data_IF_485056041919
#
_entry.id   IF_485056041919
#
_cell.length_a   1.000
_cell.length_b   1.000
_cell.length_c   1.000
_cell.angle_alpha   90.00
_cell.angle_beta   90.00
_cell.angle_gamma   90.00
#
_symmetry.space_group_name_H-M   'P 1'
#
loop_
_entity.id
_entity.type
_entity.pdbx_description
1 polymer ?
#
# COMPACT_ATOMS: atom_id res chain seq x y z
N UNK A 1 9.62 39.89 4.67
CA UNK A 1 8.90 38.99 5.02
C UNK A 1 9.01 38.14 3.74
N UNK A 2 9.32 36.78 4.49
CA UNK A 2 8.76 35.91 3.29
C UNK A 2 7.26 35.65 3.18
N UNK A 3 6.53 35.73 2.85
CA UNK A 3 4.89 35.12 2.67
C UNK A 3 5.11 33.88 2.92
N UNK A 4 4.62 33.32 3.94
CA UNK A 4 4.20 32.10 4.36
C UNK A 4 3.72 31.31 3.02
N UNK A 5 3.78 30.36 2.38
CA UNK A 5 3.55 29.52 1.15
C UNK A 5 2.33 28.92 2.03
N UNK A 6 1.38 28.61 1.47
CA UNK A 6 -0.17 27.73 1.98
C UNK A 6 0.43 26.35 1.44
N UNK A 7 -0.05 25.33 2.86
CA UNK A 7 0.20 24.44 2.64
C UNK A 7 -0.34 23.48 1.25
N UNK A 8 -1.39 23.45 1.01
CA UNK A 8 -1.71 23.39 -0.46
C UNK A 8 -0.62 23.00 -1.63
N UNK A 9 -0.32 24.78 -1.52
CA UNK A 9 0.69 24.79 -2.50
C UNK A 9 2.30 23.99 -2.36
N UNK A 10 2.26 24.13 -1.20
CA UNK A 10 3.63 23.33 -0.69
C UNK A 10 3.98 21.74 -0.96
N UNK A 11 2.51 21.43 -0.72
CA UNK A 11 1.98 19.89 -1.25
C UNK A 11 2.25 19.82 -2.40
N UNK A 12 1.55 20.23 -3.53
CA UNK A 12 1.76 20.19 -4.81
C UNK A 12 3.51 20.69 -5.41
N UNK A 13 4.14 21.10 -5.07
CA UNK A 13 5.67 21.39 -4.97
C UNK A 13 6.09 20.05 -4.25
N UNK A 14 5.90 19.34 -3.32
CA UNK A 14 6.86 18.18 -3.10
C UNK A 14 6.57 17.12 -3.75
N UNK A 15 5.26 16.85 -4.05
CA UNK A 15 4.05 16.12 -5.17
C UNK A 15 5.32 16.24 -5.99
N UNK A 16 5.42 17.68 -6.85
CA UNK A 16 6.32 17.81 -8.10
C UNK A 16 7.86 17.21 -8.08
N UNK A 17 8.20 17.52 -7.21
CA UNK A 17 9.52 17.09 -6.73
C UNK A 17 9.73 15.47 -6.95
N UNK A 18 9.15 14.74 -5.95
CA UNK A 18 8.52 13.48 -6.21
C UNK A 18 8.82 12.90 -6.96
N UNK A 19 7.95 13.28 -8.35
CA UNK A 19 7.46 13.32 -9.66
C UNK A 19 8.73 13.08 -10.41
N UNK A 20 10.04 14.41 -10.38
CA UNK A 20 10.68 14.60 -10.94
C UNK A 20 12.02 13.60 -10.41
N UNK A 21 12.01 13.49 -9.35
CA UNK A 21 12.59 11.79 -8.60
C UNK A 21 12.43 10.59 -9.46
N UNK A 22 11.41 10.43 -9.43
CA UNK A 22 10.98 9.09 -9.82
C UNK A 22 11.22 8.89 -11.78
N UNK A 23 10.96 9.70 -12.38
CA UNK A 23 11.28 10.10 -13.71
C UNK A 23 13.05 10.53 -14.15
N UNK A 24 13.99 10.86 -13.15
CA UNK A 24 15.02 11.18 -13.58
C UNK A 24 16.12 10.31 -12.83
N UNK A 25 15.96 10.20 -11.35
CA UNK A 25 17.19 9.60 -10.65
C UNK A 25 17.13 8.14 -10.29
N UNK A 26 16.18 7.71 -10.67
CA UNK A 26 15.78 6.17 -10.30
C UNK A 26 15.67 5.45 -11.66
N UNK A 27 16.22 5.94 -12.50
CA UNK A 27 16.09 5.16 -14.11
C UNK A 27 17.47 4.04 -13.83
N UNK A 28 17.08 2.53 -14.55
CA UNK A 28 18.29 1.67 -14.87
C UNK A 28 19.12 1.67 -15.91
N UNK A 29 18.42 2.48 -16.99
CA UNK A 29 19.01 2.28 -18.74
C UNK A 29 18.07 1.89 -20.14
N UNK A 30 17.32 0.93 -18.95
CA UNK A 30 16.23 0.83 -20.03
C UNK A 30 14.76 1.87 -20.01
N UNK A 31 13.84 2.40 -20.68
CA UNK A 31 13.18 3.28 -20.43
C UNK A 31 11.91 2.77 -19.66
N UNK A 32 11.60 3.32 -18.28
CA UNK A 32 10.54 3.03 -17.41
C UNK A 32 11.02 2.07 -16.51
N UNK A 33 11.80 1.48 -16.48
CA UNK A 33 12.02 0.69 -15.49
C UNK A 33 13.00 1.25 -14.81
N UNK A 34 12.64 0.90 -13.22
CA UNK A 34 13.02 1.97 -11.85
C UNK A 34 14.05 1.07 -11.27
N UNK A 35 15.10 1.44 -10.75
CA UNK A 35 16.15 0.55 -9.60
C UNK A 35 15.66 1.14 -8.15
N UNK A 36 15.91 1.15 -7.10
CA UNK A 36 15.08 1.32 -6.05
C UNK A 36 15.36 2.57 -5.44
N UNK A 37 16.70 2.80 -5.17
CA UNK A 37 17.30 3.89 -4.82
C UNK A 37 18.92 4.27 -5.81
N UNK A 38 19.74 5.39 -5.17
CA UNK A 38 20.87 5.88 -5.88
C UNK A 38 22.29 4.93 -5.56
N UNK A 39 21.74 3.78 -4.24
CA UNK A 39 22.15 2.84 -3.60
C UNK A 39 21.87 1.40 -3.98
N UNK A 40 21.29 1.50 -5.07
CA UNK A 40 20.65 0.38 -5.57
C UNK A 40 21.74 -0.32 -6.68
N UNK A 41 22.76 -1.39 -6.58
CA UNK A 41 23.09 -2.05 -7.51
C UNK A 41 22.60 -3.32 -8.47
N UNK A 42 22.25 -2.91 -9.57
CA UNK A 42 20.95 -3.79 -10.35
C UNK A 42 21.75 -4.65 -10.63
N UNK A 43 22.80 -4.67 -10.83
CA UNK A 43 23.91 -6.49 -11.35
C UNK A 43 23.71 -7.06 -10.32
N UNK A 44 24.02 -6.89 -9.06
CA UNK A 44 23.81 -7.88 -7.70
C UNK A 44 22.37 -8.69 -7.49
N UNK A 45 21.26 -7.05 -7.31
CA UNK A 45 20.26 -7.61 -7.09
C UNK A 45 18.93 -7.18 -7.98
N UNK A 46 19.42 -7.32 -9.55
CA UNK A 46 17.96 -7.10 -10.53
C UNK A 46 16.91 -7.37 -10.25
N UNK A 47 16.44 -8.43 -9.02
CA UNK A 47 15.24 -8.48 -8.43
C UNK A 47 14.42 -6.96 -8.01
N UNK A 48 15.25 -6.90 -7.78
CA UNK A 48 14.68 -4.97 -6.72
C UNK A 48 14.01 -4.05 -7.96
N UNK A 49 14.90 -4.34 -9.31
CA UNK A 49 13.88 -3.25 -10.22
C UNK A 49 12.61 -3.88 -9.97
N UNK A 50 11.84 -5.06 -10.02
CA UNK A 50 10.07 -4.88 -10.39
C UNK A 50 10.17 -4.20 -8.90
N UNK A 51 10.06 -4.18 -7.15
CA UNK A 51 9.32 -3.53 -6.59
C UNK A 51 9.42 -1.69 -6.97
N UNK A 52 10.60 -1.52 -7.33
CA UNK A 52 11.10 -0.10 -8.00
C UNK A 52 10.13 0.17 -8.98
N UNK A 53 10.30 -0.56 -9.79
CA UNK A 53 8.93 -0.20 -11.22
C UNK A 53 7.65 0.22 -10.64
N UNK A 54 6.79 -1.04 -10.27
CA UNK A 54 5.55 -1.24 -9.71
C UNK A 54 5.54 0.20 -8.83
N UNK A 55 6.16 0.78 -8.05
CA UNK A 55 6.47 1.67 -6.91
C UNK A 55 6.43 3.02 -7.70
N UNK A 56 6.81 2.96 -8.51
CA UNK A 56 7.01 4.13 -9.56
C UNK A 56 5.66 4.14 -10.40
N UNK A 57 5.59 3.09 -11.09
CA UNK A 57 4.34 3.17 -11.66
C UNK A 57 3.35 4.18 -11.25
N UNK A 58 2.47 3.38 -9.75
CA UNK A 58 1.91 3.97 -8.92
C UNK A 58 1.93 5.34 -8.68
N UNK A 59 3.28 5.64 -8.08
CA UNK A 59 3.42 7.10 -8.36
C UNK A 59 3.22 7.95 -9.20
N UNK A 60 3.49 7.78 -10.24
CA UNK A 60 3.45 8.34 -11.43
C UNK A 60 2.16 8.28 -11.96
N UNK A 61 1.25 7.59 -12.27
CA UNK A 61 -0.09 7.40 -12.63
C UNK A 61 -0.84 8.33 -11.76
N UNK A 62 -0.43 8.24 -10.63
CA UNK A 62 -0.99 8.97 -9.32
C UNK A 62 -0.94 10.82 -9.40
N UNK A 63 0.16 10.77 -9.89
CA UNK A 63 1.07 12.33 -10.36
C UNK A 63 0.34 12.87 -11.60
N UNK A 64 0.06 12.04 -12.85
CA UNK A 64 -0.10 12.63 -13.82
C UNK A 64 0.78 11.60 -15.38
N UNK A 65 2.52 11.62 -15.01
CA UNK A 65 2.76 11.39 -16.05
C UNK A 65 2.60 9.85 -16.74
N UNK A 66 2.27 9.37 -15.86
CA UNK A 66 2.08 7.54 -16.69
C UNK A 66 0.70 7.57 -16.33
N UNK A 67 -0.62 8.73 -16.82
CA UNK A 67 -2.18 8.39 -16.95
C UNK A 67 -1.90 8.10 -18.59
N UNK A 68 -0.87 8.67 -19.05
CA UNK A 68 -0.92 8.61 -20.67
C UNK A 68 0.55 8.02 -21.00
N UNK A 69 1.36 7.57 -20.66
CA UNK A 69 2.88 7.51 -20.58
C UNK A 69 2.61 7.15 -22.16
N UNK A 70 4.16 7.71 -23.16
CA UNK A 70 4.49 7.04 -24.08
C UNK A 70 4.76 5.33 -24.09
N UNK A 71 4.07 5.13 -25.75
CA UNK A 71 4.10 3.72 -25.78
C UNK A 71 5.28 2.67 -25.50
N UNK A 72 6.40 2.83 -25.78
CA UNK A 72 7.59 2.29 -25.38
C UNK A 72 7.96 2.40 -24.28
N UNK A 73 7.75 3.18 -23.16
CA UNK A 73 7.52 3.35 -22.14
C UNK A 73 6.79 2.00 -21.02
N UNK A 74 5.04 2.01 -21.71
CA UNK A 74 4.31 1.54 -21.60
C UNK A 74 4.42 0.04 -21.70
N UNK A 75 4.85 -0.46 -23.19
CA UNK A 75 5.10 -1.51 -23.54
C UNK A 75 6.29 -2.14 -22.19
N UNK A 76 7.79 -1.81 -22.53
CA UNK A 76 9.08 -1.79 -21.69
C UNK A 76 8.34 -2.61 -20.00
N UNK A 77 7.89 -1.39 -19.83
CA UNK A 77 7.18 -1.52 -17.72
C UNK A 77 6.46 -2.87 -17.59
N UNK A 78 5.50 -2.76 -18.74
CA UNK A 78 4.24 -3.97 -19.06
C UNK A 78 4.97 -5.49 -19.12
N UNK A 79 5.91 -5.69 -20.09
CA UNK A 79 6.54 -6.55 -20.12
C UNK A 79 7.76 -7.19 -19.21
N UNK A 80 8.30 -5.91 -18.62
CA UNK A 80 9.63 -6.33 -17.43
C UNK A 80 8.34 -6.99 -16.87
N UNK A 81 7.28 -6.45 -15.71
CA UNK A 81 6.64 -6.63 -15.01
C UNK A 81 6.16 -7.76 -15.23
N UNK A 82 5.36 -8.82 -16.01
CA UNK A 82 4.91 -9.60 -16.79
C UNK A 82 5.86 -10.53 -16.90
N UNK A 83 6.92 -10.48 -16.74
CA UNK A 83 8.24 -10.85 -17.11
C UNK A 83 8.69 -11.73 -15.62
N UNK A 84 8.21 -11.18 -14.57
CA UNK A 84 8.29 -12.06 -13.04
C UNK A 84 7.03 -13.19 -12.95
N UNK A 85 6.03 -13.15 -13.59
CA UNK A 85 4.33 -14.19 -13.38
C UNK A 85 5.27 -15.24 -13.58
N UNK A 86 4.88 -16.02 -12.81
CA UNK A 86 4.69 -17.67 -13.08
C UNK A 86 3.68 -18.57 -13.33
N UNK A 87 3.43 -19.72 -14.20
CA UNK A 87 2.42 -20.24 -14.66
C UNK A 87 1.33 -20.08 -13.66
N UNK A 88 1.24 -19.81 -12.67
CA UNK A 88 0.02 -20.23 -11.29
C UNK A 88 -0.63 -18.91 -11.53
N UNK A 89 -0.07 -17.93 -11.92
CA UNK A 89 -0.12 -16.44 -12.12
C UNK A 89 0.44 -15.63 -11.12
N UNK A 90 1.08 -15.93 -10.26
CA UNK A 90 1.80 -15.45 -8.89
C UNK A 90 2.80 -15.05 -9.87
N UNK A 91 3.65 -13.60 -9.04
CA UNK A 91 4.25 -13.27 -9.55
C UNK A 91 5.84 -13.04 -8.01
N UNK A 92 7.11 -13.10 -8.95
CA UNK A 92 7.70 -14.18 -7.60
C UNK A 92 9.05 -13.49 -8.14
N UNK A 93 10.00 -13.26 -7.20
CA UNK A 93 11.56 -12.93 -7.26
C UNK A 93 12.29 -14.20 -8.07
N UNK A 94 12.94 -13.95 -8.86
CA UNK A 94 14.07 -15.30 -9.58
C UNK A 94 15.00 -15.75 -8.56
N UNK A 95 15.34 -14.36 -7.91
CA UNK A 95 17.28 -14.71 -7.37
C UNK A 95 16.90 -14.85 -5.72
N UNK A 96 15.52 -15.05 -5.27
CA UNK A 96 15.74 -15.12 -3.56
C UNK A 96 15.52 -16.74 -3.71
N UNK A 97 16.13 -16.90 -2.27
CA UNK A 97 16.42 -18.85 -2.16
C UNK A 97 15.84 -18.72 -0.69
N UNK A 98 15.46 -20.05 -0.76
CA UNK A 98 14.54 -20.60 0.75
C UNK A 98 15.53 -20.00 2.15
N UNK A 99 16.73 -19.87 2.13
CA UNK A 99 17.37 -19.74 3.32
C UNK A 99 17.72 -18.09 3.41
N UNK A 100 17.05 -17.45 2.43
CA UNK A 100 17.32 -16.02 2.56
C UNK A 100 16.21 -15.20 2.97
N UNK A 101 15.04 -16.04 3.57
CA UNK A 101 13.41 -15.39 3.41
C UNK A 101 13.10 -15.93 4.70
N UNK A 102 12.17 -14.83 5.61
CA UNK A 102 11.62 -15.38 6.29
C UNK A 102 10.17 -14.15 6.63
N UNK A 103 9.10 -15.07 6.85
CA UNK A 103 7.70 -13.61 7.03
C UNK A 103 7.01 -14.69 7.92
N UNK A 104 7.03 -14.54 9.02
CA UNK A 104 5.62 -15.36 9.73
C UNK A 104 5.98 -16.83 10.53
N UNK A 105 6.13 -17.89 10.40
CA UNK A 105 5.60 -19.35 11.25
C UNK A 105 7.18 -20.18 10.10
N UNK A 106 6.70 -20.42 8.79
CA UNK A 106 7.64 -21.60 8.19
C UNK A 106 7.71 -20.91 6.59
N UNK A 107 8.54 -21.65 5.97
CA UNK A 107 9.32 -21.73 4.78
C UNK A 107 7.91 -20.96 3.98
N UNK A 108 6.73 -22.05 3.97
CA UNK A 108 5.47 -22.34 2.48
C UNK A 108 4.91 -20.91 3.32
N UNK A 109 4.58 -20.34 4.25
CA UNK A 109 4.16 -19.54 4.40
C UNK A 109 4.87 -18.11 4.17
N UNK A 110 6.09 -18.27 4.12
CA UNK A 110 6.81 -16.97 3.95
C UNK A 110 6.89 -17.00 2.07
N UNK A 111 6.61 -17.92 1.67
CA UNK A 111 7.24 -17.91 0.24
C UNK A 111 5.46 -17.31 -0.50
N UNK A 112 4.25 -17.82 0.54
CA UNK A 112 2.97 -17.36 0.07
C UNK A 112 2.68 -15.82 0.50
N UNK A 113 3.50 -15.37 1.72
CA UNK A 113 3.34 -13.68 2.30
C UNK A 113 3.97 -13.38 0.67
N UNK A 114 5.30 -13.15 0.41
CA UNK A 114 5.99 -12.54 -0.30
C UNK A 114 5.44 -12.50 -1.99
N UNK A 115 5.24 -13.60 -2.58
CA UNK A 115 4.62 -13.78 -3.65
C UNK A 115 3.24 -13.24 -3.85
N UNK A 116 2.43 -13.18 -2.95
CA UNK A 116 1.17 -12.41 -2.54
C UNK A 116 0.92 -11.06 -2.39
N UNK A 117 1.94 -10.53 -2.05
CA UNK A 117 2.91 -9.20 -1.80
C UNK A 117 2.89 -8.52 -3.02
N UNK A 118 3.89 -9.17 -3.83
CA UNK A 118 4.80 -8.90 -5.17
C UNK A 118 3.50 -8.74 -6.03
N UNK A 119 2.97 -9.97 -6.12
CA UNK A 119 1.67 -9.92 -7.15
C UNK A 119 0.52 -8.85 -6.77
N UNK A 120 0.51 -8.69 -5.85
CA UNK A 120 -0.95 -7.85 -5.34
C UNK A 120 -0.61 -6.14 -6.12
N UNK A 121 1.01 -5.89 -5.86
CA UNK A 121 1.44 -4.39 -5.98
C UNK A 121 1.97 -5.00 -7.93
N UNK A 122 2.35 -5.83 -8.40
CA UNK A 122 2.45 -6.12 -9.97
C UNK A 122 1.43 -5.91 -10.78
N UNK A 123 0.60 -6.84 -10.20
CA UNK A 123 -0.96 -6.43 -10.92
C UNK A 123 -1.99 -5.35 -10.64
N UNK A 124 -1.45 -4.53 -9.68
CA UNK A 124 -1.98 -3.18 -9.84
C UNK A 124 -1.73 -2.25 -10.28
N UNK A 125 0.13 -2.32 -10.58
CA UNK A 125 0.52 -1.37 -11.38
C UNK A 125 0.28 -1.61 -12.98
N UNK A 126 0.06 -3.14 -13.52
CA UNK A 126 -0.48 -3.46 -14.63
C UNK A 126 -1.62 -2.72 -14.39
N UNK A 127 -2.56 -2.96 -13.79
CA UNK A 127 -4.60 -2.26 -14.02
C UNK A 127 -3.98 -0.77 -13.82
N UNK A 128 -3.36 -0.22 -13.58
CA UNK A 128 -2.72 1.25 -13.62
C UNK A 128 -2.12 1.70 -14.84
N UNK A 129 -1.78 0.58 -15.42
CA UNK A 129 -1.31 0.95 -17.35
C UNK A 129 -1.97 0.54 -18.24
N UNK A 130 -3.53 -0.13 -17.91
CA UNK A 130 -4.43 -0.41 -18.50
C UNK A 130 -3.98 -1.75 -19.17
N UNK A 131 -3.50 -2.42 -18.40
CA UNK A 131 -2.68 -3.93 -18.92
C UNK A 131 -3.00 -5.21 -18.09
N UNK A 132 -3.41 -6.28 -18.33
CA UNK A 132 -3.52 -7.94 -17.83
C UNK A 132 -2.47 -8.43 -17.80
N UNK A 133 -2.22 -9.30 -16.72
CA UNK A 133 -1.50 -10.08 -16.58
C UNK A 133 -1.16 -11.60 -17.90
N UNK A 134 -0.12 -12.32 -17.85
CA UNK A 134 0.07 -13.42 -18.94
C UNK A 134 -0.97 -14.72 -18.68
N UNK A 135 -1.12 -14.72 -17.56
CA UNK A 135 -1.90 -15.92 -16.61
C UNK A 135 -2.81 -16.07 -15.90
N UNK A 136 -3.20 -16.48 -16.11
CA UNK A 136 -4.63 -16.40 -14.68
C UNK A 136 -4.08 -16.65 -13.03
N UNK A 137 -4.69 -16.35 -12.25
CA UNK A 137 -4.24 -15.91 -11.31
C UNK A 137 -4.48 -17.47 -10.28
N UNK A 138 -4.21 -18.63 -10.77
CA UNK A 138 -5.29 -20.14 -10.44
C UNK A 138 -4.44 -19.88 -8.89
N UNK A 139 -3.63 -19.82 -8.12
CA UNK A 139 -2.90 -20.06 -6.99
C UNK A 139 -4.57 -19.61 -6.18
N UNK A 140 -5.44 -18.97 -6.05
CA UNK A 140 -6.21 -18.67 -5.70
C UNK A 140 -8.03 -19.21 -5.83
N UNK A 141 -7.82 -20.30 -7.14
CA UNK A 141 -9.13 -20.73 -7.72
C UNK A 141 -9.35 -21.46 -7.03
N UNK A 142 -8.89 -22.47 -5.99
CA UNK A 142 -9.60 -23.36 -4.46
C UNK A 142 -10.29 -22.42 -3.53
N UNK A 143 -9.97 -20.69 -2.91
CA UNK A 143 -10.53 -19.81 -2.47
C UNK A 143 -11.76 -19.12 -3.27
N UNK A 144 -11.72 -19.31 -4.44
CA UNK A 144 -13.04 -18.92 -4.88
C UNK A 144 -14.54 -19.68 -4.19
N UNK A 145 -14.52 -20.74 -3.72
CA UNK A 145 -15.35 -21.52 -2.80
C UNK A 145 -15.63 -21.03 -1.42
N UNK A 146 -16.76 -21.19 -0.96
CA UNK A 146 -17.15 -20.04 0.01
C UNK A 146 -16.36 -21.11 1.39
N UNK A 147 -16.54 -22.12 1.38
CA UNK A 147 -16.33 -23.23 2.53
C UNK A 147 -14.53 -22.93 2.79
N UNK A 148 -14.12 -23.37 1.33
CA UNK A 148 -11.98 -22.97 1.17
C UNK A 148 -11.93 -21.95 1.95
N UNK A 149 -12.46 -20.49 1.59
CA UNK A 149 -12.36 -19.68 2.19
C UNK A 149 -12.98 -19.32 3.46
N UNK A 150 -13.60 -19.57 4.54
CA UNK A 150 -14.00 -19.58 5.50
C UNK A 150 -12.84 -21.18 6.47
N UNK A 151 -12.63 -21.74 6.09
CA UNK A 151 -11.21 -22.93 6.43
C UNK A 151 -9.96 -22.14 6.33
N UNK A 152 -9.89 -21.40 5.33
CA UNK A 152 -8.76 -20.34 5.24
C UNK A 152 -8.41 -19.31 6.14
N UNK A 153 -9.79 -18.36 6.51
CA UNK A 153 -9.61 -17.94 7.29
C UNK A 153 -10.08 -18.00 9.14
N UNK A 154 -10.32 -19.42 9.04
CA UNK A 154 -10.12 -19.78 10.59
C UNK A 154 -9.38 -19.73 10.57
N UNK A 155 -7.91 -20.29 10.09
CA UNK A 155 -6.78 -20.54 10.42
C UNK A 155 -5.88 -19.18 10.45
N UNK A 156 -6.37 -18.08 10.56
CA UNK A 156 -5.40 -16.72 10.31
C UNK A 156 -5.34 -16.68 12.22
N UNK A 157 -4.67 -16.05 12.46
CA UNK A 157 -4.25 -15.63 13.82
C UNK A 157 -3.60 -14.24 14.09
N UNK A 158 -4.61 -13.35 14.25
CA UNK A 158 -4.97 -11.55 15.21
C UNK A 158 -3.97 -11.72 15.89
N UNK A 159 -3.39 -12.58 16.29
CA UNK A 159 -2.23 -12.26 17.63
C UNK A 159 -1.09 -11.39 16.22
N UNK A 160 -1.25 -11.34 15.39
CA UNK A 160 -0.01 -10.67 14.73
C UNK A 160 -0.86 -10.02 13.35
N UNK A 161 -1.55 -8.69 13.43
CA UNK A 161 -2.67 -8.42 12.51
C UNK A 161 -1.85 -7.41 11.38
N UNK A 162 -0.98 -6.71 11.47
CA UNK A 162 -0.27 -6.17 10.40
C UNK A 162 -0.26 -7.32 9.60
N UNK A 163 0.46 -8.57 10.10
CA UNK A 163 0.84 -9.79 8.88
C UNK A 163 -0.19 -10.31 7.94
N UNK A 164 -1.37 -10.67 9.63
CA UNK A 164 -2.49 -11.06 8.75
C UNK A 164 -3.30 -10.21 7.39
N UNK A 165 -3.67 -8.77 8.27
CA UNK A 165 -4.10 -7.94 7.20
C UNK A 165 -3.63 -7.90 5.72
N UNK A 166 -2.27 -7.92 6.01
CA UNK A 166 -1.82 -8.08 4.41
C UNK A 166 -1.72 -9.34 3.28
N UNK A 167 -2.00 -10.19 4.14
CA UNK A 167 -2.47 -11.53 3.40
C UNK A 167 -3.90 -11.34 2.78
N UNK A 168 -5.14 -10.91 3.59
CA UNK A 168 -5.98 -10.81 3.77
C UNK A 168 -6.59 -9.92 2.38
N UNK A 169 -5.85 -8.45 2.93
CA UNK A 169 -5.96 -7.48 1.74
C UNK A 169 -5.71 -7.89 0.28
N UNK A 170 -4.23 -8.74 0.30
CA UNK A 170 -3.90 -9.46 -0.87
C UNK A 170 -5.04 -10.51 -1.62
N UNK A 171 -5.80 -11.51 -0.80
CA UNK A 171 -6.37 -12.37 -1.60
C UNK A 171 -7.52 -11.55 -1.66
N UNK A 172 -8.28 -10.75 -0.95
CA UNK A 172 -9.29 -10.06 -1.24
C UNK A 172 -9.03 -9.70 -2.92
N UNK A 173 -8.05 -8.60 -3.18
CA UNK A 173 -7.60 -8.15 -3.95
C UNK A 173 -7.62 -9.04 -5.31
N UNK A 174 -6.73 -10.10 -5.10
CA UNK A 174 -6.92 -11.23 -6.18
C UNK A 174 -8.11 -11.67 -6.61
N UNK A 175 -9.40 -12.31 -5.55
CA UNK A 175 -10.76 -12.78 -5.43
C UNK A 175 -11.57 -11.01 -6.43
N UNK A 176 -10.86 -10.35 -6.14
CA UNK A 176 -12.22 -9.35 -6.77
C UNK A 176 -11.80 -9.13 -7.99
N UNK A 177 -9.78 -9.44 -8.69
CA UNK A 177 -9.61 -9.13 -9.96
C UNK A 177 -9.93 -9.95 -10.97
N UNK A 178 -10.20 -11.50 -10.05
CA UNK A 178 -10.67 -12.43 -11.16
C UNK A 178 -12.46 -12.53 -11.17
N UNK A 179 -13.00 -12.01 -10.44
CA UNK A 179 -14.53 -12.61 -10.58
C UNK A 179 -15.16 -11.32 -10.71
N UNK A 180 -15.06 -10.26 -10.12
CA UNK A 180 -15.71 -8.71 -10.75
C UNK A 180 -16.71 -8.95 -11.94
N UNK A 181 -16.09 -9.51 -12.87
CA UNK A 181 -17.01 -9.46 -14.10
C UNK A 181 -17.19 -10.80 -14.58
N UNK A 182 -16.83 -11.72 -14.24
CA UNK A 182 -17.04 -13.20 -14.46
C UNK A 182 -18.25 -13.36 -13.53
N UNK A 183 -18.08 -13.41 -12.09
CA UNK A 183 -19.30 -14.10 -11.55
C UNK A 183 -19.44 -13.09 -10.63
N UNK A 184 -20.01 -11.94 -10.40
CA UNK A 184 -20.15 -11.18 -9.55
C UNK A 184 -20.83 -11.43 -8.16
N UNK A 185 -21.97 -12.23 -8.47
CA UNK A 185 -22.51 -12.18 -7.35
C UNK A 185 -21.75 -13.70 -6.47
N UNK A 186 -20.95 -14.76 -6.92
CA UNK A 186 -19.83 -15.49 -6.25
C UNK A 186 -18.43 -14.04 -5.46
N UNK A 187 -18.49 -13.12 -6.33
CA UNK A 187 -17.36 -12.34 -5.53
C UNK A 187 -18.33 -12.16 -4.21
N UNK A 188 -19.68 -11.25 -4.87
CA UNK A 188 -19.94 -10.90 -3.62
C UNK A 188 -20.36 -11.59 -1.97
N UNK A 189 -20.78 -12.82 -2.33
CA UNK A 189 -20.84 -13.79 -1.74
C UNK A 189 -19.23 -14.37 -0.74
N UNK A 190 -18.44 -14.26 -1.49
CA UNK A 190 -16.99 -14.31 -0.65
C UNK A 190 -16.57 -13.30 -0.31
N UNK A 191 -16.78 -11.68 -0.55
CA UNK A 191 -16.72 -10.40 0.25
C UNK A 191 -17.26 -10.29 1.50
N UNK A 192 -19.21 -11.06 1.24
CA UNK A 192 -19.60 -11.18 2.89
C UNK A 192 -19.02 -12.56 3.60
N UNK A 193 -18.32 -13.21 3.11
CA UNK A 193 -17.64 -14.13 4.49
C UNK A 193 -16.67 -13.24 5.03
N UNK A 194 -15.80 -12.13 4.04
CA UNK A 194 -14.78 -11.63 4.47
C UNK A 194 -15.16 -10.70 5.29
N UNK A 195 -15.92 -9.78 5.23
CA UNK A 195 -16.53 -8.65 6.18
C UNK A 195 -17.12 -8.96 7.40
N UNK A 196 -18.11 -9.96 7.19
CA UNK A 196 -18.82 -11.06 8.17
C UNK A 196 -17.51 -11.35 9.28
N UNK A 197 -16.26 -11.54 8.78
CA UNK A 197 -15.34 -12.48 9.51
C UNK A 197 -14.77 -11.63 10.58
N UNK A 198 -14.62 -10.09 9.78
CA UNK A 198 -13.65 -9.25 10.59
C UNK A 198 -14.62 -8.38 11.25
N UNK A 199 -15.97 -8.47 10.94
CA UNK A 199 -16.75 -7.82 12.23
C UNK A 199 -17.25 -8.52 13.40
N UNK A 200 -17.15 -9.77 13.26
CA UNK A 200 -17.37 -10.63 14.11
C UNK A 200 -15.90 -9.68 15.55
N UNK A 201 -14.71 -9.98 14.77
CA UNK A 201 -13.14 -10.32 15.43
C UNK A 201 -12.92 -8.63 15.54
N UNK A 202 -13.47 -7.90 15.20
CA UNK A 202 -13.15 -6.50 15.65
C UNK A 202 -13.55 -6.14 16.85
N UNK A 203 -11.87 -5.89 17.94
CA UNK A 203 -12.01 -4.99 19.31
C UNK A 203 -12.72 -4.13 19.22
N UNK A 204 -14.20 -4.00 20.36
CA UNK A 204 -14.92 -2.72 20.46
C UNK A 204 -13.80 -1.82 20.99
N UNK A 205 -13.03 -1.56 21.92
CA UNK A 205 -12.58 -0.59 22.57
C UNK A 205 -11.18 -0.40 21.51
N UNK A 206 -10.96 -0.76 20.70
CA UNK A 206 -9.60 -0.28 19.86
C UNK A 206 -10.38 0.51 18.60
N UNK A 207 -11.23 -0.59 18.25
CA UNK A 207 -11.81 -0.66 16.56
C UNK A 207 -10.59 -1.38 15.71
N UNK A 208 -9.58 -1.91 16.48
CA UNK A 208 -9.19 -2.41 15.53
C UNK A 208 -8.92 -3.99 15.71
N UNK A 209 -8.00 -4.81 15.20
CA UNK A 209 -7.82 -6.65 15.31
C UNK A 209 -6.78 -6.83 15.89
N UNK A 210 -6.77 -7.96 16.77
CA UNK A 210 -6.25 -8.63 17.44
C UNK A 210 -5.55 -7.88 18.79
N UNK A 211 -6.43 -6.66 18.96
CA UNK A 211 -5.99 -5.78 20.23
C UNK A 211 -6.58 -6.36 21.53
N UNK A 212 -7.21 -7.21 21.38
CA UNK A 212 -8.23 -8.14 22.31
C UNK A 212 -7.87 -9.81 22.62
N UNK A 213 -6.65 -10.32 21.33
CA UNK A 213 -6.49 -11.75 21.56
C UNK A 213 -6.17 -12.08 22.87
N UNK A 214 -6.78 -13.80 23.00
CA UNK A 214 -6.85 -13.89 24.58
C UNK A 214 -5.19 -14.63 25.17
N UNK A 215 -4.64 -14.45 24.43
CA UNK A 215 -3.51 -15.39 24.77
C UNK A 215 -2.24 -13.85 24.48
N UNK A 216 -2.38 -13.45 23.14
CA UNK A 216 -1.02 -12.84 22.88
C UNK A 216 -1.26 -11.22 22.12
N UNK A 217 -2.19 -10.65 22.81
CA UNK A 217 -2.72 -8.93 22.59
C UNK A 217 -1.63 -8.47 21.40
N UNK A 218 -2.13 -7.78 20.47
CA UNK A 218 -1.32 -7.31 19.54
C UNK A 218 -1.18 -5.56 20.15
N UNK A 219 0.13 -5.29 20.10
CA UNK A 219 -0.54 -3.69 20.10
C UNK A 219 -1.19 -2.72 19.64
N UNK A 220 -1.60 -1.06 19.93
CA UNK A 220 -2.23 -0.74 18.96
C UNK A 220 -1.77 -0.37 17.64
N UNK A 221 -0.17 -0.02 17.60
CA UNK A 221 0.00 0.84 16.73
C UNK A 221 0.20 -0.93 15.09
N UNK A 222 0.95 -2.14 15.84
CA UNK A 222 0.46 -3.33 14.87
C UNK A 222 -1.11 -3.62 14.63
N UNK A 223 -2.32 -3.34 15.44
CA UNK A 223 -3.84 -3.49 15.13
C UNK A 223 -4.06 -2.04 14.34
N UNK A 224 -3.32 -0.77 14.34
CA UNK A 224 -3.99 0.29 13.16
C UNK A 224 -3.21 -0.24 11.57
N UNK A 225 -1.89 -0.91 11.71
CA UNK A 225 -1.49 -1.14 10.65
C UNK A 225 -2.01 -2.38 10.19
N UNK A 226 -2.43 -3.23 10.91
CA UNK A 226 -2.91 -4.24 9.99
C UNK A 226 -4.29 -3.74 9.93
N UNK A 227 -5.20 -2.96 9.92
CA UNK A 227 -6.30 -2.63 9.54
C UNK A 227 -6.54 -1.70 8.79
N UNK A 228 -5.69 -0.82 8.49
CA UNK A 228 -5.39 0.01 7.27
C UNK A 228 -5.66 -0.62 6.01
N UNK A 229 -5.01 -2.11 5.79
CA UNK A 229 -4.99 -2.78 5.34
C UNK A 229 -6.49 -3.52 4.77
N UNK A 230 -7.20 -3.83 5.94
CA UNK A 230 -7.98 -4.80 5.70
C UNK A 230 -9.32 -3.66 5.57
N UNK A 231 -9.53 -2.51 6.37
CA UNK A 231 -10.13 -1.21 5.95
C UNK A 231 -10.51 -0.95 4.31
N UNK A 232 -9.47 -1.15 3.46
CA UNK A 232 -9.65 -1.06 2.09
C UNK A 232 -10.90 -1.95 1.86
N UNK A 233 -11.21 -3.67 1.92
CA UNK A 233 -12.23 -4.26 1.90
C UNK A 233 -13.82 -3.29 2.21
N UNK A 234 -13.95 -2.75 3.45
CA UNK A 234 -14.94 -2.20 3.62
C UNK A 234 -15.03 -0.86 2.78
N UNK A 235 -13.94 0.01 2.61
CA UNK A 235 -13.88 1.46 1.54
C UNK A 235 -14.05 0.27 0.00
N UNK A 236 -13.89 -0.51 -0.54
CA UNK A 236 -14.51 -1.05 -1.73
C UNK A 236 -15.91 -1.37 -1.72
N UNK A 237 -16.40 -2.23 -0.24
CA UNK A 237 -17.73 -2.67 -0.40
C UNK A 237 -18.43 -1.74 -0.02
N UNK A 238 -18.11 -0.34 0.14
CA UNK A 238 -18.81 0.89 0.75
C UNK A 238 -19.77 0.34 2.15
N UNK A 239 -18.78 -0.60 2.40
CA UNK A 239 -19.87 -1.59 3.78
C UNK A 239 -19.36 -0.15 5.08
N UNK A 240 -20.16 -0.26 5.95
CA UNK A 240 -19.57 0.89 7.39
C UNK A 240 -18.64 0.13 8.30
N UNK A 241 -17.43 0.92 9.19
CA UNK A 241 -16.69 0.42 9.56
C UNK A 241 -17.45 0.55 11.49
N UNK A 242 -17.17 -0.32 12.29
CA UNK A 242 -17.20 -0.03 13.25
C UNK A 242 -16.70 0.10 14.43
N UNK A 243 -17.21 0.96 15.51
CA UNK A 243 -15.86 1.53 16.34
C UNK A 243 -15.01 2.56 16.13
N UNK A 244 -15.85 3.61 15.00
CA UNK A 244 -14.99 4.61 14.22
C UNK A 244 -14.23 5.46 15.02
N UNK A 245 -15.04 5.72 16.27
CA UNK A 245 -14.51 6.47 17.29
C UNK A 245 -13.08 6.18 17.75
N UNK A 246 -13.11 5.35 18.62
CA UNK A 246 -11.55 5.15 19.23
C UNK A 246 -10.48 4.55 18.08
N UNK A 247 -11.31 4.02 16.97
CA UNK A 247 -9.69 4.32 15.90
C UNK A 247 -9.75 5.76 15.48
N UNK A 248 -10.85 6.61 15.16
CA UNK A 248 -9.83 7.71 15.01
C UNK A 248 -9.54 8.63 16.54
N UNK A 249 -9.47 8.39 17.70
CA UNK A 249 -8.73 8.59 18.45
C UNK A 249 -7.45 8.22 18.87
N UNK A 250 -7.15 7.26 18.53
CA UNK A 250 -6.13 6.49 18.38
C UNK A 250 -4.84 6.91 17.21
N UNK A 251 -5.83 7.03 15.54
CA UNK A 251 -5.02 7.65 15.14
C UNK A 251 -4.57 9.39 15.18
N UNK A 252 -5.20 10.29 15.71
CA UNK A 252 -5.36 11.16 16.35
C UNK A 252 -4.25 11.21 17.36
N UNK A 253 -3.96 10.67 17.79
CA UNK A 253 -2.75 10.62 19.14
C UNK A 253 -1.58 10.34 18.45
N UNK A 254 -1.60 8.94 17.46
CA UNK A 254 -0.75 8.88 16.17
C UNK A 254 0.29 9.71 15.60
N UNK A 255 -0.65 10.60 14.77
CA UNK A 255 -0.06 11.49 13.19
C UNK A 255 0.33 12.59 14.15
N UNK A 256 0.25 12.91 16.09
CA UNK A 256 0.62 14.15 16.20
C UNK A 256 2.21 14.06 16.51
N UNK A 257 2.88 12.43 16.65
CA UNK A 257 3.60 12.52 16.38
C UNK A 257 4.92 12.86 15.40
N UNK A 258 6.05 12.62 15.37
CA UNK A 258 7.27 12.55 14.63
C UNK A 258 6.78 11.69 13.05
N UNK A 259 7.64 11.94 12.15
CA UNK A 259 7.39 11.29 10.85
C UNK A 259 8.25 9.60 11.18
N UNK A 260 7.49 8.65 10.88
CA UNK A 260 7.92 7.38 10.72
C UNK A 260 8.57 6.34 9.67
N UNK A 261 7.42 5.44 9.61
CA UNK A 261 8.41 4.73 8.71
C UNK A 261 7.08 4.90 7.33
N UNK A 262 7.13 4.88 6.15
CA UNK A 262 6.58 5.07 4.79
C UNK A 262 5.47 4.54 5.23
N UNK A 263 5.25 2.98 5.69
CA UNK A 263 3.79 2.43 5.69
C UNK A 263 3.20 3.35 6.88
N UNK A 264 3.80 3.24 8.09
CA UNK A 264 2.76 3.89 8.95
C UNK A 264 2.63 4.84 9.02
N UNK A 265 2.69 5.94 7.82
CA UNK A 265 2.82 7.25 8.02
C UNK A 265 1.73 7.16 6.81
N UNK A 266 1.36 6.42 5.75
CA UNK A 266 0.51 6.80 5.06
C UNK A 266 -0.75 5.49 6.00
N UNK A 267 -0.90 4.44 6.44
CA UNK A 267 -1.79 3.62 7.43
C UNK A 267 -2.67 4.73 7.89
N UNK A 268 -1.92 5.64 9.42
CA UNK A 268 -2.77 6.63 9.61
C UNK A 268 -3.35 7.77 8.99
N UNK A 269 -2.81 7.91 7.76
CA UNK A 269 -3.88 9.11 6.91
C UNK A 269 -4.34 8.65 6.20
N UNK A 270 -4.56 6.99 5.41
CA UNK A 270 -5.40 6.30 4.90
C UNK A 270 -7.01 6.08 5.61
N UNK A 271 -6.46 5.90 6.93
CA UNK A 271 -7.25 5.74 7.88
C UNK A 271 -8.22 7.35 8.47
N UNK A 272 -7.58 8.00 8.62
CA UNK A 272 -8.33 9.22 9.20
C UNK A 272 -8.82 9.80 8.01
N UNK A 273 -7.97 10.04 6.59
CA UNK A 273 -9.07 10.80 5.44
C UNK A 273 -9.90 10.05 5.04
N UNK A 274 -10.27 8.64 4.77
CA UNK A 274 -11.26 7.50 4.45
C UNK A 274 -12.66 7.85 5.53
N UNK A 275 -12.20 7.95 6.77
CA UNK A 275 -13.00 8.11 7.94
C UNK A 275 -13.59 9.63 8.37
N UNK A 276 -13.49 10.26 7.71
CA UNK A 276 -14.11 12.04 7.43
C UNK A 276 -15.27 11.78 7.46
N UNK A 277 -16.01 10.56 6.59
CA UNK A 277 -17.41 10.46 6.37
C UNK A 277 -18.24 10.40 7.54
N UNK A 278 -17.97 10.12 8.86
CA UNK A 278 -18.81 10.06 9.93
C UNK A 278 -18.57 11.29 10.65
N UNK A 279 -17.98 12.05 10.40
CA UNK A 279 -18.15 13.57 10.65
C UNK A 279 -17.66 13.73 12.41
N UNK A 280 -16.72 12.40 12.61
CA UNK A 280 -16.20 12.68 14.09
C UNK A 280 -14.98 13.24 14.38
N UNK A 281 -14.89 14.44 15.04
CA UNK A 281 -13.30 15.29 15.14
C UNK A 281 -13.05 15.92 13.73
N UNK A 282 -14.18 16.11 12.74
CA UNK A 282 -13.70 16.46 11.66
C UNK A 282 -12.46 17.20 11.37
N UNK A 283 -12.60 18.73 11.94
CA UNK A 283 -12.22 19.60 12.23
C UNK A 283 -10.30 19.63 13.03
N UNK A 284 -10.70 18.53 14.10
CA UNK A 284 -9.30 17.99 14.29
C UNK A 284 -8.72 16.99 13.41
N UNK A 285 -9.09 16.72 12.32
CA UNK A 285 -8.66 15.65 11.33
C UNK A 285 -7.81 15.97 10.24
N UNK A 286 -8.77 17.38 9.87
CA UNK A 286 -8.29 18.23 9.29
C UNK A 286 -6.77 18.83 9.39
N UNK A 287 -6.73 19.42 10.75
CA UNK A 287 -5.89 20.68 11.01
C UNK A 287 -4.76 19.39 11.76
N UNK A 288 -4.64 17.77 11.88
CA UNK A 288 -3.09 17.06 12.12
C UNK A 288 -2.87 16.40 10.61
N UNK A 289 -4.03 16.68 9.93
CA UNK A 289 -3.53 16.36 8.54
C UNK A 289 -2.40 17.36 7.78
N UNK A 290 -2.90 18.26 8.25
CA UNK A 290 -2.44 19.96 7.38
C UNK A 290 -1.17 19.57 8.28
N UNK A 291 -0.96 19.40 9.37
CA UNK A 291 0.35 19.78 10.23
C UNK A 291 1.38 18.68 9.89
N UNK A 292 0.52 17.33 9.49
CA UNK A 292 1.30 16.21 9.29
C UNK A 292 2.28 16.55 7.63
N UNK A 293 1.25 17.03 6.96
CA UNK A 293 1.94 17.33 5.82
C UNK A 293 2.82 18.48 5.63
N UNK A 294 2.88 19.38 6.45
CA UNK A 294 4.22 20.34 6.58
C UNK A 294 5.10 19.39 7.12
N UNK A 295 5.33 18.43 8.22
CA UNK A 295 6.39 17.81 8.37
C UNK A 295 6.34 16.93 7.27
N UNK A 296 5.76 16.13 6.62
CA UNK A 296 6.62 15.00 5.42
C UNK A 296 7.38 15.89 4.10
N UNK A 297 6.57 17.04 4.07
CA UNK A 297 7.41 17.96 2.93
C UNK A 297 8.64 18.63 3.62
N UNK A 298 8.84 18.85 4.97
CA UNK A 298 10.37 19.08 5.37
C UNK A 298 11.35 17.87 5.58
N UNK A 299 10.34 16.48 5.96
CA UNK A 299 11.36 15.22 5.84
C UNK A 299 11.48 14.96 4.18
N UNK A 300 10.99 15.22 3.35
CA UNK A 300 11.66 15.16 2.11
C UNK A 300 13.05 15.65 1.22
N UNK A 301 13.51 14.57 1.27
CA UNK A 301 15.17 14.98 0.64
C UNK A 301 15.18 15.84 -0.21
N UNK A 302 16.65 16.43 -0.10
CA UNK A 302 16.98 17.42 -1.50
C UNK A 302 16.81 16.95 -2.98
N UNK A 303 17.14 15.83 -2.96
CA UNK A 303 17.04 15.27 -4.59
C UNK A 303 15.53 14.68 -5.27
N UNK A 304 14.03 15.04 -3.95
CA UNK A 304 12.77 15.51 -4.34
C UNK A 304 12.25 13.64 -3.76
N UNK A 305 13.03 12.98 -3.45
CA UNK A 305 12.50 11.83 -3.29
C UNK A 305 12.32 11.91 -1.55
N UNK A 306 11.51 10.65 -1.21
CA UNK A 306 11.45 10.39 0.40
C UNK A 306 12.49 9.15 0.89
N UNK A 307 13.15 9.07 1.99
CA UNK A 307 13.47 7.83 2.57
C UNK A 307 12.23 6.99 3.35
N UNK A 308 12.30 6.13 3.91
CA UNK A 308 11.71 5.21 4.94
C UNK A 308 11.41 6.14 5.96
N UNK A 309 12.37 6.10 6.77
CA UNK A 309 12.99 6.25 8.31
C UNK A 309 14.30 7.22 7.77
N UNK A 310 14.46 8.08 8.74
CA UNK A 310 16.05 9.09 8.80
C UNK A 310 17.16 8.56 10.19
N UNK A 311 16.35 7.42 10.33
CA UNK A 311 17.91 6.96 11.60
C UNK A 311 18.78 6.30 11.12
N UNK A 312 20.14 5.74 11.86
CA UNK A 312 21.20 5.21 11.03
C UNK A 312 20.88 3.72 11.07
N UNK A 313 19.18 3.10 10.81
CA UNK A 313 19.38 1.97 10.46
C UNK A 313 19.59 1.83 9.26
N UNK A 314 19.12 0.49 8.53
CA UNK A 314 18.69 -0.65 7.94
C UNK A 314 17.52 -0.92 7.26
N UNK A 315 17.16 -0.60 5.82
CA UNK A 315 16.30 -0.76 5.25
C UNK A 315 16.26 -2.14 4.13
N UNK A 316 15.54 -3.48 4.55
CA UNK A 316 15.18 -4.46 3.55
C UNK A 316 14.10 -4.61 2.31
N UNK A 317 13.94 -5.14 1.93
CA UNK A 317 13.14 -5.35 1.09
C UNK A 317 12.08 -6.81 2.19
N UNK A 318 11.03 -6.39 2.26
CA UNK A 318 10.16 -7.19 3.32
C UNK A 318 10.17 -9.17 2.89
N UNK A 319 10.04 -9.37 3.88
CA UNK A 319 10.83 -10.82 3.44
C UNK A 319 11.79 -11.71 3.10
N UNK A 320 12.90 -10.69 2.74
CA UNK A 320 14.45 -11.01 2.66
C UNK A 320 15.52 -10.44 3.10
N UNK A 321 15.18 -11.39 4.40
CA UNK A 321 16.08 -10.99 5.67
C UNK A 321 17.44 -11.30 5.21
N UNK A 322 17.89 -12.47 3.92
CA UNK A 322 19.46 -12.58 3.75
C UNK A 322 19.46 -12.11 2.34
N UNK A 323 18.79 -11.00 1.84
CA UNK A 323 19.16 -10.44 0.45
C UNK A 323 19.22 -8.82 0.90
N UNK A 324 19.00 -8.02 -0.23
CA UNK A 324 19.17 -6.59 -0.69
C UNK A 324 18.62 -6.08 0.82
N UNK A 325 19.78 -5.06 1.04
CA UNK A 325 19.58 -3.99 1.96
C UNK A 325 20.15 -2.87 1.60
N UNK A 326 19.60 -1.42 2.24
CA UNK A 326 20.16 -0.51 2.00
C UNK A 326 19.83 0.64 3.06
N UNK A 327 21.52 1.66 3.46
CA UNK A 327 21.12 2.48 4.66
C UNK A 327 19.78 3.23 4.96
N UNK A 328 19.12 3.64 5.82
CA UNK A 328 17.92 4.63 5.97
C UNK A 328 18.29 5.85 5.39
N UNK A 329 17.84 6.86 5.66
CA UNK A 329 17.69 8.26 4.99
C UNK A 329 17.90 8.58 3.73
N UNK A 330 17.74 6.97 2.79
CA UNK A 330 18.21 7.08 1.43
C UNK A 330 16.39 7.27 0.62
N UNK A 331 16.58 8.61 -0.28
CA UNK A 331 15.20 8.89 -1.22
C UNK A 331 15.41 6.75 -1.87
N UNK A 332 14.16 6.51 -2.03
CA UNK A 332 13.78 5.05 -2.80
C UNK A 332 12.44 5.51 -3.30
N UNK A 333 12.14 4.94 -4.11
CA UNK A 333 11.11 4.39 -5.02
C UNK A 333 9.60 3.72 -4.10
N UNK A 334 9.91 3.07 -3.18
CA UNK A 334 9.33 2.72 -2.46
C UNK A 334 8.50 3.36 -0.89
N UNK A 335 9.35 3.93 -0.45
CA UNK A 335 8.86 5.65 0.46
C UNK A 335 8.27 6.50 -0.18
N UNK A 336 9.44 6.88 -1.84
CA UNK A 336 8.53 8.09 -2.51
C UNK A 336 6.98 7.57 -2.83
N UNK A 337 7.11 6.47 -3.50
CA UNK A 337 5.36 5.77 -3.72
C UNK A 337 4.43 6.20 -2.73
N UNK A 338 4.56 5.75 -1.49
CA UNK A 338 4.21 5.84 0.00
C UNK A 338 3.75 7.08 0.22
N UNK A 339 4.80 8.00 0.52
CA UNK A 339 4.40 9.37 0.68
C UNK A 339 4.07 10.02 -0.25
N UNK A 340 4.10 9.82 -1.25
CA UNK A 340 3.18 10.85 -2.51
C UNK A 340 1.52 10.47 -2.28
N UNK A 341 1.23 9.08 -2.03
CA UNK A 341 -0.27 8.75 -1.31
C UNK A 341 -0.74 9.46 -0.22
N UNK A 342 0.16 9.51 0.67
CA UNK A 342 -0.37 10.15 1.88
C UNK A 342 -0.56 11.71 1.70
N UNK A 343 0.65 12.77 1.48
CA UNK A 343 0.03 14.04 0.24
C UNK A 343 -0.68 13.76 -0.35
N UNK A 344 -1.63 12.97 -0.53
CA UNK A 344 -2.38 12.95 -1.93
C UNK A 344 -3.81 13.03 -1.42
N UNK A 345 -3.56 12.10 -0.79
CA UNK A 345 -5.07 11.64 0.23
C UNK A 345 -5.23 13.21 1.39
N UNK A 346 -4.15 13.55 1.90
CA UNK A 346 -4.38 14.81 2.73
C UNK A 346 -4.94 16.14 1.89
N UNK A 347 -3.99 16.17 0.27
CA UNK A 347 -4.36 17.18 -0.53
C UNK A 347 -5.79 17.18 -1.12
N UNK A 348 -6.48 16.25 -1.21
CA UNK A 348 -8.32 15.54 -1.45
C UNK A 348 -8.98 16.24 -0.10
N UNK A 349 -8.34 15.51 1.04
CA UNK A 349 -9.18 15.78 2.31
C UNK A 349 -9.04 18.00 2.71
N UNK A 350 -8.14 18.78 2.55
CA UNK A 350 -8.36 19.59 2.50
C UNK A 350 -8.46 20.22 1.16
N UNK A 351 -8.29 19.57 0.08
CA UNK A 351 -8.93 20.66 -1.08
C UNK A 351 -9.02 19.37 -2.58
N UNK A 352 -10.45 19.04 -2.10
CA UNK A 352 -10.79 17.93 -3.14
C UNK A 352 -10.79 18.78 -4.93
N UNK A 353 -11.23 19.83 -5.03
CA UNK A 353 -10.54 20.43 -6.29
C UNK A 353 -9.43 20.31 -6.68
N UNK A 354 -8.31 20.97 -5.95
CA UNK A 354 -6.98 20.55 -6.23
C UNK A 354 -6.51 19.37 -6.63
N UNK A 355 -7.18 18.64 -5.65
CA UNK A 355 -6.71 16.90 -5.83
C UNK A 355 -7.73 16.38 -7.07
N UNK A 356 -8.27 16.47 -7.83
CA UNK A 356 -9.22 16.07 -8.91
C UNK A 356 -7.96 15.56 -9.91
N UNK A 357 -7.21 15.95 -10.26
CA UNK A 357 -5.20 15.78 -11.32
C UNK A 357 -5.36 14.78 -10.85
N UNK A 358 -5.13 14.47 -9.53
CA UNK A 358 -4.40 12.82 -9.30
C UNK A 358 -5.40 11.52 -9.15
N UNK A 359 -4.12 10.56 -9.95
CA UNK A 359 -5.03 9.15 -9.86
C UNK A 359 -5.16 8.04 -9.09
N UNK A 360 -5.58 8.05 -7.91
CA UNK A 360 -5.30 7.17 -6.96
C UNK A 360 -5.65 5.63 -7.27
N UNK A 361 -4.80 5.11 -7.24
CA UNK A 361 -5.29 2.73 -7.26
C UNK A 361 -6.44 2.70 -7.12
N UNK A 362 -7.14 1.77 -8.24
CA UNK A 362 -8.16 1.77 -8.41
C UNK A 362 -8.59 0.09 -7.91
N UNK A 363 -7.34 -0.45 -7.46
CA UNK A 363 -7.40 -1.97 -7.01
C UNK A 363 -7.11 -1.66 -5.36
N UNK A 364 -7.51 -2.54 -4.63
CA UNK A 364 -7.14 -2.21 -3.25
C UNK A 364 -5.90 -2.97 -2.93
N UNK A 365 -5.57 -1.91 -1.94
CA UNK A 365 -4.05 -1.87 -1.29
C UNK A 365 -3.60 -0.86 -1.41
N UNK A 366 -2.28 -0.57 -0.45
CA UNK A 366 -1.69 0.36 -0.66
C UNK A 366 -2.17 1.86 -1.90
N UNK A 367 -2.66 3.18 -1.48
CA UNK A 367 -2.41 4.22 -1.98
C UNK A 367 -4.51 3.86 -2.92
N UNK A 368 -4.85 3.23 -2.56
CA UNK A 368 -6.30 3.16 -2.90
C UNK A 368 -7.13 3.89 -2.42
N UNK A 369 -7.89 4.68 -2.58
CA UNK A 369 -8.51 5.69 -1.84
C UNK A 369 -9.74 5.83 -2.30
N UNK A 370 -10.83 5.56 -1.94
CA UNK A 370 -12.18 5.80 -2.66
C UNK A 370 -13.05 7.25 -1.76
N UNK A 371 -12.68 7.97 -2.99
CA UNK A 371 -13.47 9.35 -2.94
C UNK A 371 -15.07 9.34 -2.36
N UNK A 372 -15.61 8.18 -2.53
CA UNK A 372 -17.21 8.55 -2.47
C UNK A 372 -17.60 7.61 -1.44
N UNK A 373 -16.44 7.00 -0.48
CA UNK A 373 -16.89 6.13 0.69
C UNK A 373 -17.96 6.82 1.21
N UNK A 374 -19.31 6.14 1.78
CA UNK A 374 -20.33 6.55 1.99
C UNK A 374 -20.89 7.25 2.19
N UNK A 375 -20.53 8.28 0.93
CA UNK A 375 -21.20 9.84 0.59
C UNK A 375 -22.37 9.69 0.05
#
# INVERSE_FOLDING_TARGET
MKKTMDIKTEINQSLKRAEQFLLHRVNTGIPGIKRCSSYHNVEEYPDMCLPATYNAVHALVLLGPYQNPDEEIRKNVVDFIQSFQTESGAFRFRNMRDGQIWKGKNLAYSWWYIDNHITNYSTGALKSLNAGWKYPLSFVDALKEPEALEKWLSKRDMADPWLEGNNIVNLAGFLISELKVQEPERLQELMEILLGWHDRLQDKNTGFWGTDHPVNPAGSMEGMAGAAHNFHLYFYSNREIHYYKPIIDYCLTFIKGKVKSACLDVDVVDILANLLVYGYRTEEILEQLEQFAARLIAFQNEDGGFADDKSNGVRRMDGWVGGYFEPQGLSNCFATWFRCATLAMILHCLDAEAAKRLRFRDSIGIGYFNRDYLR
#
